data_IF_342498405524
#
_entry.id   IF_342498405524
#
_cell.length_a   1.000
_cell.length_b   1.000
_cell.length_c   1.000
_cell.angle_alpha   90.00
_cell.angle_beta   90.00
_cell.angle_gamma   90.00
#
_symmetry.space_group_name_H-M   'P 1'
#
loop_
_entity.id
_entity.type
_entity.pdbx_description
1 polymer ?
#
# COMPACT_ATOMS: atom_id res chain seq x y z
N UNK A 1 -29.45 -34.97 -47.39
CA UNK A 1 -30.63 -34.52 -46.72
C UNK A 1 -30.54 -34.15 -44.91
N UNK A 2 -30.45 -33.58 -44.57
CA UNK A 2 -30.87 -31.94 -44.29
C UNK A 2 -29.66 -31.37 -44.18
N UNK A 3 -29.12 -30.20 -44.19
CA UNK A 3 -29.75 -28.64 -44.28
C UNK A 3 -29.59 -28.47 -42.28
N UNK A 4 -29.10 -27.44 -41.85
CA UNK A 4 -28.77 -26.17 -41.86
C UNK A 4 -27.06 -25.85 -41.57
N UNK A 5 -26.66 -24.81 -42.60
CA UNK A 5 -27.09 -23.26 -42.90
C UNK A 5 -26.79 -22.49 -41.69
N UNK A 6 -25.64 -22.05 -41.28
CA UNK A 6 -25.10 -20.26 -41.09
C UNK A 6 -25.53 -19.45 -39.12
N UNK A 7 -24.41 -18.88 -39.51
CA UNK A 7 -24.04 -17.92 -39.06
C UNK A 7 -25.05 -17.71 -37.79
N UNK A 8 -23.90 -17.00 -36.83
CA UNK A 8 -23.99 -15.26 -36.21
C UNK A 8 -22.47 -15.55 -35.03
N UNK A 9 -21.76 -14.45 -35.62
CA UNK A 9 -21.09 -13.94 -35.23
C UNK A 9 -21.72 -13.08 -34.14
N UNK A 10 -21.63 -12.74 -32.84
CA UNK A 10 -21.96 -11.13 -32.37
C UNK A 10 -21.37 -11.24 -31.55
N UNK A 11 -20.14 -10.42 -31.33
CA UNK A 11 -19.73 -8.82 -30.62
C UNK A 11 -19.49 -9.55 -29.04
N UNK A 12 -18.23 -9.33 -28.47
CA UNK A 12 -17.75 -8.45 -27.55
C UNK A 12 -18.84 -7.61 -26.77
N UNK A 13 -19.22 -8.01 -25.14
CA UNK A 13 -19.52 -7.30 -24.37
C UNK A 13 -18.88 -7.79 -23.17
N UNK A 14 -17.59 -7.35 -22.64
CA UNK A 14 -17.50 -6.40 -21.72
C UNK A 14 -17.89 -7.19 -20.25
N UNK A 15 -17.12 -7.83 -19.98
CA UNK A 15 -16.75 -7.47 -18.09
C UNK A 15 -15.28 -7.06 -18.15
N UNK A 16 -14.84 -5.64 -18.48
CA UNK A 16 -13.88 -5.04 -17.89
C UNK A 16 -14.62 -5.16 -16.05
N UNK A 17 -14.36 -6.13 -15.73
CA UNK A 17 -14.44 -6.16 -14.43
C UNK A 17 -12.86 -5.30 -13.80
N UNK A 18 -13.14 -4.54 -13.40
CA UNK A 18 -12.32 -3.37 -13.21
C UNK A 18 -11.82 -3.98 -11.34
N UNK A 19 -10.78 -5.23 -11.55
CA UNK A 19 -10.88 -5.81 -10.83
C UNK A 19 -9.48 -5.16 -10.47
N UNK A 20 -9.96 -3.83 -9.62
CA UNK A 20 -8.60 -3.37 -9.04
C UNK A 20 -7.95 -4.14 -8.02
N UNK A 21 -7.25 -5.35 -8.20
CA UNK A 21 -5.79 -5.90 -7.67
C UNK A 21 -5.25 -5.22 -7.17
N UNK A 22 -6.11 -4.90 -5.70
CA UNK A 22 -5.29 -3.66 -4.92
C UNK A 22 -4.34 -4.63 -4.38
N UNK A 23 -3.33 -3.84 -4.91
CA UNK A 23 -1.35 -4.55 -4.75
C UNK A 23 -1.27 -4.41 -2.91
N UNK A 24 -1.06 -4.94 -2.59
CA UNK A 24 -0.31 -5.06 -1.31
C UNK A 24 1.08 -4.93 -1.22
N UNK A 25 1.61 -3.95 0.24
CA UNK A 25 3.36 -3.80 0.18
C UNK A 25 3.00 -4.60 1.89
N UNK A 26 4.25 -5.21 2.00
CA UNK A 26 4.54 -5.80 3.37
C UNK A 26 5.32 -4.42 3.73
N UNK A 27 5.26 -3.61 4.99
CA UNK A 27 6.29 -2.49 5.67
C UNK A 27 6.76 -3.31 7.06
N UNK A 28 8.22 -2.65 7.52
CA UNK A 28 8.51 -3.17 8.26
C UNK A 28 8.65 -1.87 9.21
N UNK A 29 8.46 -1.53 10.36
CA UNK A 29 9.05 -0.44 11.23
C UNK A 29 8.81 -0.80 12.40
N UNK A 30 9.90 0.04 13.56
CA UNK A 30 10.35 -0.03 14.87
C UNK A 30 10.35 1.19 15.51
N UNK A 31 10.40 0.97 16.99
CA UNK A 31 10.55 1.57 17.92
C UNK A 31 11.85 1.78 18.55
N UNK A 32 11.93 2.86 19.61
CA UNK A 32 13.53 3.42 19.99
C UNK A 32 13.71 1.92 21.21
N UNK A 33 12.60 1.14 21.34
CA UNK A 33 13.21 -0.01 22.03
C UNK A 33 13.44 -1.15 21.27
N UNK A 34 14.53 -1.75 21.62
CA UNK A 34 15.12 -2.86 20.57
C UNK A 34 14.81 -3.73 20.62
N UNK A 35 13.24 -4.55 20.97
CA UNK A 35 12.50 -5.54 20.98
C UNK A 35 11.30 -5.34 19.69
N UNK A 36 10.85 -3.85 19.47
CA UNK A 36 9.93 -3.70 18.88
C UNK A 36 10.08 -3.66 17.41
N UNK A 37 10.01 -4.28 16.65
CA UNK A 37 10.03 -4.47 14.96
C UNK A 37 8.76 -5.33 15.09
N UNK A 38 7.67 -4.11 14.21
CA UNK A 38 6.38 -4.69 13.42
C UNK A 38 6.64 -4.77 11.81
N UNK A 39 5.66 -5.85 11.87
CA UNK A 39 5.28 -5.93 10.40
C UNK A 39 3.86 -5.57 9.96
N UNK A 40 3.33 -5.11 8.91
CA UNK A 40 2.20 -4.43 9.01
C UNK A 40 2.01 -4.90 6.77
N UNK A 41 0.73 -5.59 6.27
CA UNK A 41 0.42 -5.44 5.20
C UNK A 41 -0.24 -4.71 4.73
N UNK A 42 0.19 -3.19 3.97
CA UNK A 42 -0.71 -2.33 3.41
C UNK A 42 -0.97 -2.67 1.83
N UNK A 43 -2.50 -2.25 1.98
CA UNK A 43 -2.93 -1.36 0.49
C UNK A 43 -2.21 -0.62 -0.35
N UNK A 44 -1.94 -0.42 -1.55
CA UNK A 44 -1.20 0.35 -1.78
C UNK A 44 -2.32 1.42 -2.79
N UNK A 45 -1.90 2.76 -3.11
CA UNK A 45 -3.07 3.72 -3.00
C UNK A 45 -4.03 3.62 -2.44
N UNK A 46 -4.33 3.75 -0.95
CA UNK A 46 -5.11 3.79 0.28
C UNK A 46 -4.21 4.29 1.75
N UNK A 47 -4.76 5.40 2.30
CA UNK A 47 -4.41 5.51 3.77
C UNK A 47 -4.34 4.76 4.69
N UNK A 48 -3.65 3.84 5.27
CA UNK A 48 -3.80 3.03 5.91
C UNK A 48 -3.24 3.26 7.11
N UNK A 49 -4.25 3.23 8.22
CA UNK A 49 -3.34 2.94 9.66
C UNK A 49 -2.58 2.09 9.94
N UNK A 50 -1.70 2.52 10.80
CA UNK A 50 -1.06 1.82 10.91
C UNK A 50 -1.40 0.71 12.37
N UNK A 51 -1.09 -0.72 12.89
CA UNK A 51 -1.41 -1.32 14.05
C UNK A 51 -0.97 -0.74 15.23
N UNK A 52 0.28 -0.38 15.03
CA UNK A 52 1.46 0.23 15.99
C UNK A 52 1.32 1.82 16.18
N UNK A 53 0.91 2.69 15.95
CA UNK A 53 1.24 4.04 15.75
C UNK A 53 2.19 4.58 16.60
N UNK A 54 3.08 5.31 16.54
CA UNK A 54 4.53 5.40 18.05
C UNK A 54 5.05 6.78 17.07
N UNK A 55 6.34 6.57 18.16
CA UNK A 55 7.62 7.01 18.05
C UNK A 55 8.24 6.49 17.14
N UNK A 56 8.67 5.94 15.93
CA UNK A 56 9.55 5.26 14.95
C UNK A 56 10.99 5.72 15.26
N UNK A 57 11.97 4.58 14.82
CA UNK A 57 13.41 4.83 14.85
C UNK A 57 13.06 4.30 13.32
N UNK A 58 13.06 3.36 12.82
CA UNK A 58 13.65 3.32 11.39
C UNK A 58 11.38 3.07 10.57
N UNK A 59 11.76 2.43 9.06
CA UNK A 59 10.53 2.40 8.33
C UNK A 59 11.30 1.61 7.04
N UNK A 60 10.83 0.28 6.99
CA UNK A 60 11.20 -0.25 5.52
C UNK A 60 9.78 -0.49 4.69
N UNK A 61 9.73 -0.18 3.59
CA UNK A 61 9.12 -0.75 2.09
C UNK A 61 9.55 -1.15 0.86
N UNK A 62 9.12 -1.95 0.31
CA UNK A 62 9.45 -2.30 -1.38
C UNK A 62 8.86 -1.23 -2.28
N UNK A 63 8.17 -0.29 -1.87
CA UNK A 63 7.24 0.69 -2.49
C UNK A 63 7.55 2.30 -2.20
N UNK A 64 7.45 3.18 -2.86
CA UNK A 64 7.65 4.41 -2.01
C UNK A 64 6.03 4.51 -1.23
N UNK A 65 6.33 5.44 0.12
CA UNK A 65 5.18 5.56 0.81
C UNK A 65 5.48 7.14 1.55
N UNK A 66 4.41 7.74 1.54
CA UNK A 66 4.14 8.76 2.49
C UNK A 66 3.63 8.44 3.83
N UNK A 67 4.39 8.88 4.78
CA UNK A 67 3.71 8.73 6.43
C UNK A 67 3.73 9.64 7.43
N UNK A 68 2.38 9.70 8.04
CA UNK A 68 1.67 10.68 8.08
C UNK A 68 1.68 10.61 9.89
N UNK A 69 1.70 11.75 10.76
CA UNK A 69 2.57 11.66 11.87
C UNK A 69 0.53 11.21 12.31
N UNK A 70 -0.13 12.23 13.89
CA UNK A 70 -0.78 12.34 14.10
C UNK A 70 -2.11 12.97 13.22
N UNK A 71 -1.94 13.60 12.58
CA UNK A 71 -2.64 14.82 11.26
C UNK A 71 -2.28 13.69 10.29
N UNK A 72 -3.55 13.61 9.36
CA UNK A 72 -3.77 12.88 8.52
C UNK A 72 -3.19 14.20 7.04
N UNK A 73 -3.81 15.05 7.41
CA UNK A 73 -3.62 15.91 6.18
C UNK A 73 -2.38 16.35 5.47
N UNK A 74 -1.15 16.30 5.80
CA UNK A 74 0.16 16.75 5.51
C UNK A 74 0.77 15.31 5.50
N UNK A 75 1.97 15.07 4.48
CA UNK A 75 2.83 13.74 5.17
C UNK A 75 4.54 13.96 6.00
N UNK A 76 4.51 13.55 7.08
CA UNK A 76 5.93 14.07 7.73
C UNK A 76 6.59 13.68 6.59
N UNK A 77 6.74 12.45 6.38
CA UNK A 77 8.03 12.18 5.21
C UNK A 77 7.34 11.52 3.68
N UNK A 78 7.87 11.91 2.97
CA UNK A 78 7.52 11.68 1.26
C UNK A 78 8.34 10.90 1.13
N UNK A 79 7.67 9.92 0.02
CA UNK A 79 8.20 9.12 -0.81
C UNK A 79 9.63 7.81 -0.31
N UNK A 80 8.99 7.47 0.99
CA UNK A 80 10.46 6.91 2.02
C UNK A 80 10.19 5.04 1.20
N UNK A 81 11.30 5.01 1.01
CA UNK A 81 11.37 3.51 0.22
C UNK A 81 12.78 3.09 0.45
N UNK A 82 12.82 1.58 0.79
CA UNK A 82 13.71 0.59 1.21
C UNK A 82 14.00 1.08 2.86
N UNK A 83 15.28 0.96 3.51
CA UNK A 83 15.44 1.01 5.05
C UNK A 83 15.63 2.31 4.97
N UNK A 84 14.81 2.76 5.79
CA UNK A 84 14.94 4.19 6.38
C UNK A 84 15.43 4.78 7.97
N UNK A 85 15.27 5.41 8.19
CA UNK A 85 16.01 5.64 9.53
C UNK A 85 15.49 7.17 9.93
N UNK A 86 15.31 7.24 10.98
CA UNK A 86 14.53 8.42 11.20
C UNK A 86 15.93 8.78 12.58
N UNK A 87 16.88 10.11 11.85
CA UNK A 87 17.45 10.78 13.23
C UNK A 87 17.11 10.25 14.73
N UNK A 88 15.94 11.05 15.13
CA UNK A 88 15.12 11.26 15.78
C UNK A 88 14.26 10.61 15.71
N UNK A 89 12.94 9.85 16.89
CA UNK A 89 12.25 9.39 17.23
C UNK A 89 11.22 10.10 16.66
N UNK A 90 10.01 9.57 15.48
CA UNK A 90 8.95 10.62 15.25
C UNK A 90 7.95 10.01 15.30
N UNK A 91 6.47 10.35 15.46
CA UNK A 91 5.93 9.92 15.63
C UNK A 91 5.17 9.57 14.70
N UNK A 92 4.75 8.44 13.81
CA UNK A 92 3.85 8.15 12.83
C UNK A 92 2.51 7.63 13.25
N UNK A 93 1.23 7.64 12.34
CA UNK A 93 0.31 6.78 12.64
C UNK A 93 -0.62 6.08 11.80
N UNK A 94 -0.49 6.76 10.07
CA UNK A 94 -0.37 6.25 9.29
C UNK A 94 0.52 6.36 8.14
N UNK A 95 0.49 5.30 6.93
CA UNK A 95 1.07 5.32 5.76
C UNK A 95 -0.14 5.20 4.58
N UNK A 96 0.49 6.00 3.13
CA UNK A 96 -0.38 5.59 1.89
C UNK A 96 0.83 5.37 1.06
N UNK A 97 0.89 3.83 0.43
CA UNK A 97 2.62 3.77 -0.53
C UNK A 97 1.55 4.20 -1.84
N UNK A 98 2.26 4.11 -2.55
CA UNK A 98 1.67 4.25 -4.11
C UNK A 98 1.90 3.18 -4.66
N UNK A 99 1.52 2.57 -5.47
CA UNK A 99 1.80 1.92 -6.54
C UNK A 99 2.40 1.87 -8.01
N UNK A 100 3.43 2.23 -8.17
CA UNK A 100 4.33 2.62 -9.32
C UNK A 100 3.86 2.28 -10.78
#
# INVERSE_FOLDING_TARGET
MLFNKSLLATTAMALFTSSVVGQTVRVSYGSPLPTDDFHQVLNLDELVALDHPGEWVYFFSSQPCDLYGESDTEPVFTKVIGPYYFLRPTYIASAFCHSD
#
